data_IF_025747484998
#
_entry.id   IF_025747484998
#
_cell.length_a   1.000
_cell.length_b   1.000
_cell.length_c   1.000
_cell.angle_alpha   90.00
_cell.angle_beta   90.00
_cell.angle_gamma   90.00
#
_symmetry.space_group_name_H-M   'P 1'
#
loop_
_entity.id
_entity.type
_entity.pdbx_description
1 polymer ?
#
# COMPACT_ATOMS: atom_id res chain seq x y z
N UNK A 1 -43.70 14.30 -45.20
CA UNK A 1 -41.84 14.17 -45.08
C UNK A 1 -41.08 14.74 -44.26
N UNK A 2 -41.72 15.99 -43.84
CA UNK A 2 -40.95 16.57 -42.45
C UNK A 2 -40.78 15.78 -41.27
N UNK A 3 -41.73 15.36 -41.13
CA UNK A 3 -42.20 14.23 -39.70
C UNK A 3 -40.98 13.24 -39.72
N UNK A 4 -40.94 12.31 -40.84
CA UNK A 4 -39.69 11.08 -41.07
C UNK A 4 -38.69 11.75 -40.72
N UNK A 5 -37.91 13.26 -41.37
CA UNK A 5 -36.80 13.83 -41.19
C UNK A 5 -36.80 13.94 -39.52
N UNK A 6 -37.42 15.08 -38.86
CA UNK A 6 -37.82 14.91 -37.87
C UNK A 6 -37.26 13.51 -36.34
N UNK A 7 -37.45 12.63 -37.01
CA UNK A 7 -37.97 11.18 -36.20
C UNK A 7 -36.02 10.86 -36.31
N UNK A 8 -35.67 10.91 -37.78
CA UNK A 8 -34.60 10.40 -38.02
C UNK A 8 -33.15 11.67 -37.35
N UNK A 9 -33.63 12.94 -37.09
CA UNK A 9 -32.63 13.77 -36.35
C UNK A 9 -33.09 13.33 -34.53
N UNK A 10 -34.07 13.08 -34.51
CA UNK A 10 -34.08 12.79 -32.50
C UNK A 10 -33.19 11.15 -32.23
N UNK A 11 -33.35 10.27 -32.92
CA UNK A 11 -32.79 9.04 -32.84
C UNK A 11 -31.31 9.76 -33.36
N UNK A 12 -30.66 10.38 -34.42
CA UNK A 12 -29.24 10.63 -34.61
C UNK A 12 -28.71 11.25 -32.96
N UNK A 13 -29.58 12.00 -32.68
CA UNK A 13 -29.05 12.93 -31.43
C UNK A 13 -29.25 11.96 -29.92
N UNK A 14 -30.05 11.10 -30.34
CA UNK A 14 -30.43 10.33 -28.94
C UNK A 14 -28.97 9.20 -29.07
N UNK A 15 -28.85 8.67 -29.87
CA UNK A 15 -27.33 7.77 -30.12
C UNK A 15 -26.28 8.40 -30.19
N UNK A 16 -25.96 9.84 -30.44
CA UNK A 16 -25.23 10.63 -30.69
C UNK A 16 -24.54 10.46 -28.44
N UNK A 17 -25.81 11.06 -28.25
CA UNK A 17 -25.87 11.12 -26.57
C UNK A 17 -25.41 9.96 -25.64
N UNK A 18 -25.82 8.98 -26.23
CA UNK A 18 -26.10 7.45 -25.45
C UNK A 18 -24.18 7.45 -25.88
N UNK A 19 -24.05 6.83 -27.39
CA UNK A 19 -22.46 6.81 -27.47
C UNK A 19 -21.34 7.74 -25.75
N UNK A 20 -21.50 8.93 -26.11
CA UNK A 20 -21.33 9.54 -25.58
C UNK A 20 -20.82 9.72 -23.94
N UNK A 21 -22.22 9.07 -23.23
CA UNK A 21 -22.03 8.53 -22.34
C UNK A 21 -21.41 7.75 -21.96
N UNK A 22 -21.29 6.71 -22.99
CA UNK A 22 -20.45 5.12 -22.85
C UNK A 22 -19.01 5.33 -22.82
N UNK A 23 -18.84 6.25 -23.68
CA UNK A 23 -17.16 6.36 -23.76
C UNK A 23 -16.77 7.18 -22.69
N UNK A 24 -18.14 8.62 -22.01
CA UNK A 24 -17.11 9.61 -21.13
C UNK A 24 -17.33 8.38 -20.24
N UNK A 25 -18.02 6.79 -19.52
CA UNK A 25 -18.31 6.36 -18.62
C UNK A 25 -16.71 5.20 -18.55
N UNK A 26 -16.17 4.73 -19.60
CA UNK A 26 -15.39 4.03 -19.52
C UNK A 26 -14.04 4.62 -19.81
N UNK A 27 -13.44 6.01 -20.09
CA UNK A 27 -12.61 6.71 -19.67
C UNK A 27 -12.31 6.78 -18.30
N UNK A 28 -13.52 7.66 -17.48
CA UNK A 28 -13.94 7.26 -15.91
C UNK A 28 -13.19 6.32 -14.95
N UNK A 29 -13.73 5.29 -15.73
CA UNK A 29 -12.98 4.16 -15.42
C UNK A 29 -11.49 3.26 -15.79
N UNK A 30 -11.66 3.53 -16.65
CA UNK A 30 -10.15 3.31 -17.27
C UNK A 30 -9.23 4.63 -16.07
N UNK A 31 -9.20 5.83 -15.89
CA UNK A 31 -8.69 6.66 -15.01
C UNK A 31 -8.29 6.30 -13.70
N UNK A 32 -9.37 5.97 -13.24
CA UNK A 32 -9.44 4.79 -12.04
C UNK A 32 -8.92 4.15 -11.64
N UNK A 33 -9.13 3.26 -12.83
CA UNK A 33 -8.16 1.92 -12.85
C UNK A 33 -6.53 1.82 -13.13
N UNK A 34 -5.99 2.68 -13.41
CA UNK A 34 -4.38 3.54 -13.49
C UNK A 34 -3.94 4.10 -12.62
N UNK A 35 -4.96 4.99 -11.83
CA UNK A 35 -4.46 5.70 -10.71
C UNK A 35 -4.60 4.79 -9.70
N UNK A 36 -5.44 3.50 -9.17
CA UNK A 36 -5.05 2.67 -8.58
C UNK A 36 -4.12 1.82 -8.71
N UNK A 37 -3.54 1.30 -9.67
CA UNK A 37 -2.55 0.31 -10.44
C UNK A 37 -1.31 1.02 -9.49
N UNK A 38 -1.22 2.52 -10.52
CA UNK A 38 -0.38 3.27 -9.89
C UNK A 38 0.24 3.48 -8.02
N UNK A 39 -1.14 3.75 -7.63
CA UNK A 39 -1.20 4.06 -5.88
C UNK A 39 -0.17 2.46 -5.98
N UNK A 40 -0.98 1.73 -5.88
CA UNK A 40 -0.37 -0.24 -5.52
C UNK A 40 1.16 -0.19 -5.64
N UNK A 41 1.37 0.03 -7.08
CA UNK A 41 2.96 0.36 -7.23
C UNK A 41 3.69 1.04 -6.26
N UNK A 42 3.07 2.48 -6.32
CA UNK A 42 3.74 3.60 -5.65
C UNK A 42 3.84 2.54 -3.25
N UNK A 43 2.75 1.95 -3.33
CA UNK A 43 2.90 1.76 -1.94
C UNK A 43 4.09 0.21 -1.82
N UNK A 44 3.93 -0.42 -3.22
CA UNK A 44 4.84 -1.72 -3.17
C UNK A 44 6.08 -0.92 -3.00
N UNK A 45 6.29 -0.24 -3.69
CA UNK A 45 7.52 0.69 -3.93
C UNK A 45 8.43 1.45 -2.54
N UNK A 46 7.39 2.37 -1.57
CA UNK A 46 7.66 3.00 -0.17
C UNK A 46 7.96 1.37 0.18
N UNK A 47 7.05 0.26 0.51
CA UNK A 47 7.37 -1.11 1.46
C UNK A 47 8.78 -1.46 1.32
N UNK A 48 9.60 -1.43 0.08
CA UNK A 48 10.90 -2.29 -0.80
C UNK A 48 11.61 -0.92 0.50
N UNK A 49 11.74 -0.10 -0.28
CA UNK A 49 12.55 1.24 0.91
C UNK A 49 12.62 0.84 1.79
N UNK A 50 11.57 0.44 2.58
CA UNK A 50 11.62 0.25 4.25
C UNK A 50 12.50 -1.17 4.78
N UNK A 51 12.55 -2.15 3.78
CA UNK A 51 13.20 -3.19 3.76
C UNK A 51 15.10 -3.05 3.46
N UNK A 52 14.81 -1.78 2.11
CA UNK A 52 16.01 -1.25 2.04
C UNK A 52 17.07 -1.09 3.61
N UNK A 53 16.60 -0.02 4.16
CA UNK A 53 16.47 0.85 4.94
C UNK A 53 17.12 -0.36 6.47
N UNK A 54 15.96 -1.42 6.21
CA UNK A 54 16.87 -2.28 7.17
C UNK A 54 18.07 -3.11 6.69
N UNK A 55 18.49 -3.53 5.90
CA UNK A 55 19.31 -4.13 5.09
C UNK A 55 20.81 -3.15 4.46
N UNK A 56 20.41 -2.03 4.23
CA UNK A 56 21.61 -1.08 3.30
C UNK A 56 22.84 -1.20 4.36
N UNK A 57 24.45 -1.33 4.02
CA UNK A 57 25.54 -1.73 4.03
C UNK A 57 25.79 -0.77 3.93
N UNK A 58 25.44 0.33 2.64
CA UNK A 58 25.92 1.58 2.69
C UNK A 58 26.24 2.22 3.76
N UNK A 59 26.17 2.28 4.94
CA UNK A 59 26.63 3.02 6.03
C UNK A 59 27.50 1.89 6.50
N UNK A 60 28.39 2.35 6.79
CA UNK A 60 29.32 1.38 7.72
C UNK A 60 28.87 0.52 8.72
N UNK A 61 28.05 -0.37 8.83
CA UNK A 61 27.50 -1.66 9.98
C UNK A 61 26.38 -0.99 9.68
N UNK A 62 25.46 -1.91 10.91
CA UNK A 62 24.26 -2.08 10.66
C UNK A 62 23.50 -0.86 10.64
N UNK A 63 22.43 -0.63 10.48
CA UNK A 63 21.37 0.76 10.31
C UNK A 63 21.04 1.06 11.57
N UNK A 64 21.33 2.13 11.97
CA UNK A 64 20.97 2.78 13.52
C UNK A 64 19.63 2.19 13.96
N UNK A 65 19.07 1.85 15.64
CA UNK A 65 18.19 1.10 16.17
C UNK A 65 16.89 2.15 15.96
N UNK A 66 17.40 3.55 15.92
CA UNK A 66 16.16 4.57 15.47
C UNK A 66 15.64 4.55 14.56
N UNK A 67 15.95 4.27 13.31
CA UNK A 67 15.86 3.47 11.68
C UNK A 67 15.28 2.26 12.03
N UNK A 68 15.81 1.35 12.80
CA UNK A 68 15.19 -0.05 12.39
C UNK A 68 13.45 0.21 13.50
N UNK A 69 13.84 0.94 14.21
CA UNK A 69 12.48 0.77 15.27
C UNK A 69 11.29 1.91 14.46
N UNK A 70 12.06 2.89 13.75
CA UNK A 70 10.65 3.87 12.63
C UNK A 70 10.20 2.54 11.48
N UNK A 71 11.53 1.87 10.97
CA UNK A 71 10.93 0.74 9.84
C UNK A 71 9.58 -0.67 10.50
N UNK A 72 10.05 -0.55 11.69
CA UNK A 72 9.10 -1.57 12.49
C UNK A 72 7.78 -1.01 12.73
N UNK A 73 7.74 0.79 13.24
CA UNK A 73 6.61 1.40 13.36
C UNK A 73 5.94 0.99 11.86
N UNK A 74 6.64 1.56 10.88
CA UNK A 74 6.15 1.61 9.28
C UNK A 74 5.29 0.85 8.93
N UNK A 75 5.61 -0.80 9.16
CA UNK A 75 4.76 -2.17 8.98
C UNK A 75 3.53 -2.12 9.04
N UNK A 76 2.89 -1.20 9.90
CA UNK A 76 1.95 -0.66 10.35
C UNK A 76 0.70 -0.27 8.94
N UNK A 77 1.38 0.33 8.58
CA UNK A 77 0.83 1.11 7.51
C UNK A 77 0.72 0.16 5.94
N UNK A 78 1.54 -0.67 6.41
CA UNK A 78 1.35 -1.93 4.91
C UNK A 78 0.51 -3.12 5.03
N UNK A 79 -0.59 -3.64 5.66
CA UNK A 79 -1.41 -4.38 5.67
C UNK A 79 -1.38 -5.76 4.61
N UNK A 80 -1.18 -4.82 3.49
CA UNK A 80 -1.46 -6.36 2.23
C UNK A 80 0.34 -7.07 2.40
N UNK A 81 1.28 -6.63 2.88
CA UNK A 81 2.95 -7.15 3.34
C UNK A 81 2.72 -7.74 4.93
N UNK A 82 1.39 -7.57 5.76
CA UNK A 82 1.11 -7.83 7.15
C UNK A 82 2.00 -9.51 7.09
N UNK A 83 1.68 -10.71 6.23
CA UNK A 83 2.37 -11.78 6.79
C UNK A 83 4.27 -12.04 6.61
N UNK A 84 4.46 -10.96 5.67
CA UNK A 84 6.15 -10.90 5.32
C UNK A 84 6.64 -9.92 6.28
N UNK A 85 5.90 -8.43 6.67
CA UNK A 85 6.12 -7.92 7.69
C UNK A 85 6.76 -8.54 9.16
N UNK A 86 5.31 -9.84 9.50
CA UNK A 86 5.85 -10.34 10.61
C UNK A 86 6.72 -11.19 10.77
N UNK A 87 6.44 -11.73 9.91
CA UNK A 87 7.96 -12.85 9.75
C UNK A 87 9.38 -12.19 9.63
N UNK A 88 9.66 -11.14 9.30
CA UNK A 88 10.88 -10.28 9.23
C UNK A 88 11.01 -9.61 10.69
N UNK A 89 10.25 -8.86 11.27
CA UNK A 89 9.42 -8.93 12.95
C UNK A 89 9.94 -9.79 13.72
N UNK A 90 9.25 -10.92 13.72
CA UNK A 90 10.14 -12.19 14.53
C UNK A 90 11.77 -12.53 14.36
N UNK A 91 11.89 -12.54 13.46
CA UNK A 91 13.56 -13.00 12.92
C UNK A 91 14.41 -11.66 13.63
N UNK A 92 14.17 -10.18 13.30
CA UNK A 92 14.90 -9.64 14.64
C UNK A 92 14.48 -9.62 15.85
N UNK A 93 12.94 -10.01 16.35
CA UNK A 93 12.58 -9.85 18.11
C UNK A 93 13.85 -11.34 18.62
N UNK A 94 14.09 -12.29 17.39
CA UNK A 94 15.43 -13.50 18.14
C UNK A 94 16.48 -12.66 17.99
N UNK A 95 16.60 -11.79 17.44
CA UNK A 95 18.09 -11.69 17.36
C UNK A 95 17.82 -10.73 18.44
N UNK A 96 17.57 -9.97 18.40
CA UNK A 96 17.87 -8.86 19.73
C UNK A 96 17.60 -9.64 21.33
N UNK A 97 16.70 -10.47 20.99
CA UNK A 97 16.79 -11.35 22.60
C UNK A 97 18.08 -11.69 22.71
N UNK A 98 18.57 -12.68 21.77
CA UNK A 98 20.39 -13.45 21.41
C UNK A 98 21.27 -12.26 22.59
N UNK A 99 21.05 -10.94 21.96
CA UNK A 99 22.14 -10.56 22.38
C UNK A 99 22.32 -9.59 23.72
N UNK A 100 21.30 -9.88 24.32
CA UNK A 100 20.81 -9.89 25.81
C UNK A 100 21.40 -8.02 26.11
N UNK A 101 21.26 -7.51 25.06
CA UNK A 101 21.58 -6.02 25.46
C UNK A 101 20.92 -5.18 25.97
N UNK A 102 20.89 -3.99 26.90
CA UNK A 102 19.73 -3.03 27.16
C UNK A 102 19.41 -2.08 26.07
N UNK A 103 20.48 -1.63 25.44
CA UNK A 103 20.13 -0.67 24.40
C UNK A 103 19.15 -1.24 23.30
N UNK A 104 18.56 -2.88 23.18
CA UNK A 104 18.01 -3.42 21.89
C UNK A 104 16.44 -3.58 22.88
N UNK A 105 15.85 -3.00 24.40
CA UNK A 105 14.44 -3.66 25.15
C UNK A 105 13.31 -2.45 24.20
N UNK A 106 13.75 -0.81 24.06
CA UNK A 106 13.11 -0.05 23.48
C UNK A 106 12.68 -0.70 21.68
N UNK A 107 13.55 -1.55 20.75
CA UNK A 107 13.13 -2.08 20.00
C UNK A 107 12.30 -3.25 19.80
N UNK A 108 12.54 -4.01 21.19
CA UNK A 108 11.96 -4.81 21.24
C UNK A 108 10.16 -5.24 21.50
N UNK A 109 9.92 -4.14 22.38
CA UNK A 109 8.86 -3.75 22.50
C UNK A 109 8.31 -2.91 21.12
N UNK A 110 8.91 -2.18 20.45
CA UNK A 110 7.80 -1.97 19.07
C UNK A 110 7.82 -2.78 18.48
N UNK A 111 8.79 -3.85 18.30
CA UNK A 111 8.67 -5.45 17.48
C UNK A 111 7.44 -5.66 18.16
N UNK A 112 6.82 -5.75 19.15
CA UNK A 112 5.86 -6.38 20.32
C UNK A 112 5.34 -5.30 20.10
N UNK A 113 4.70 -4.31 19.88
CA UNK A 113 3.32 -3.54 19.63
C UNK A 113 3.12 -3.69 17.93
N UNK A 114 3.95 -3.77 17.17
CA UNK A 114 3.80 -3.57 15.53
C UNK A 114 3.74 -5.41 15.29
N UNK A 115 3.75 -6.40 15.91
CA UNK A 115 3.16 -7.64 16.15
C UNK A 115 1.79 -7.86 16.37
N UNK A 116 1.36 -6.95 17.71
CA UNK A 116 -0.29 -7.39 18.18
C UNK A 116 -0.69 -6.60 16.78
N UNK A 117 -0.22 -5.31 16.61
CA UNK A 117 -1.27 -4.14 15.97
C UNK A 117 -1.36 -5.28 14.52
N UNK A 118 -0.32 -5.89 13.83
CA UNK A 118 -0.71 -7.09 12.66
C UNK A 118 -1.43 -7.99 12.99
N UNK A 119 -1.14 -8.22 14.11
CA UNK A 119 -2.11 -9.73 14.27
C UNK A 119 -4.20 -9.32 14.76
N UNK A 120 -4.09 -8.41 15.29
CA UNK A 120 -5.57 -7.69 15.32
C UNK A 120 -6.24 -7.83 14.40
N UNK A 121 -7.36 -8.69 14.52
CA UNK A 121 -8.64 -8.45 13.46
C UNK A 121 -9.40 -7.38 13.15
N UNK A 122 -9.16 -5.88 14.57
CA UNK A 122 -9.68 -5.18 14.34
C UNK A 122 -9.15 -3.89 13.51
N UNK A 123 -8.21 -3.84 12.98
CA UNK A 123 -7.85 -2.68 11.80
C UNK A 123 -7.59 -3.43 10.78
N UNK A 124 -8.69 -4.42 10.20
CA UNK A 124 -8.64 -4.64 8.68
C UNK A 124 -9.08 -3.70 8.10
N UNK A 125 -9.58 -2.40 8.33
CA UNK A 125 -10.03 -1.43 7.41
C UNK A 125 -9.52 0.13 7.63
N UNK A 126 -8.95 0.61 7.09
CA UNK A 126 -9.42 1.85 6.54
C UNK A 126 -8.45 1.93 4.90
#
# INVERSE_FOLDING_TARGET
MSDNIQLAIMIFEGVAILTAIIFGSFQIKQYNDIKKKELEQKRFENYNLLIDRLIDQRIKGSPSLDIQKSVFFEFRNYPEYKEVSKNILEDWRKKFNDDKEEKYISGIRIIEDTLEYLQSSKYRKS
#
